data_IF_164469761897
#
_entry.id   IF_164469761897
#
_cell.length_a   1.000
_cell.length_b   1.000
_cell.length_c   1.000
_cell.angle_alpha   90.00
_cell.angle_beta   90.00
_cell.angle_gamma   90.00
#
_symmetry.space_group_name_H-M   'P 1'
#
loop_
_entity.id
_entity.type
_entity.pdbx_description
1 polymer ?
#
# COMPACT_ATOMS: atom_id res chain seq x y z
N UNK A 1 -29.61 -7.41 5.57
CA UNK A 1 -29.77 -6.51 6.02
C UNK A 1 -31.20 -5.97 5.87
N UNK A 2 -32.06 -6.66 6.22
CA UNK A 2 -33.53 -6.79 6.61
C UNK A 2 -33.97 -5.51 7.06
N UNK A 3 -33.40 -5.15 8.55
CA UNK A 3 -33.45 -3.84 9.30
C UNK A 3 -32.71 -3.17 9.10
N UNK A 4 -32.94 -1.81 8.79
CA UNK A 4 -32.14 -0.60 8.25
C UNK A 4 -31.53 -0.01 9.47
N UNK A 5 -30.35 -0.67 10.17
CA UNK A 5 -30.16 -0.56 11.55
C UNK A 5 -28.94 0.79 11.26
N UNK A 6 -29.15 2.16 10.77
CA UNK A 6 -28.17 3.29 10.64
C UNK A 6 -27.33 3.00 11.62
N UNK A 7 -27.19 3.30 12.98
CA UNK A 7 -26.20 3.34 14.37
C UNK A 7 -25.27 2.36 14.12
N UNK A 8 -25.53 0.55 13.33
CA UNK A 8 -24.66 -0.34 13.62
C UNK A 8 -23.70 -0.40 12.46
N UNK A 9 -24.39 0.58 11.26
CA UNK A 9 -23.60 0.80 9.52
C UNK A 9 -23.06 1.77 9.86
N UNK A 10 -23.14 3.13 10.78
CA UNK A 10 -22.31 4.10 10.99
C UNK A 10 -21.33 3.80 11.94
N UNK A 11 -21.55 3.39 13.07
CA UNK A 11 -20.47 1.94 14.04
C UNK A 11 -19.46 1.26 12.88
N UNK A 12 -20.07 0.52 12.28
CA UNK A 12 -18.88 0.28 11.32
C UNK A 12 -18.01 0.92 10.43
N UNK A 13 -18.65 1.93 9.88
CA UNK A 13 -18.14 2.81 9.17
C UNK A 13 -16.67 3.60 9.82
N UNK A 14 -17.17 3.53 11.42
CA UNK A 14 -16.12 4.53 12.27
C UNK A 14 -14.91 3.90 12.32
N UNK A 15 -15.86 2.06 12.63
CA UNK A 15 -14.49 1.26 12.81
C UNK A 15 -13.71 0.93 11.80
N UNK A 16 -14.43 0.37 10.53
CA UNK A 16 -13.48 0.24 9.80
C UNK A 16 -12.79 1.24 9.00
N UNK A 17 -12.98 2.75 8.36
CA UNK A 17 -12.78 3.34 8.12
C UNK A 17 -11.22 3.57 8.39
N UNK A 18 -9.78 3.19 7.97
CA UNK A 18 -9.00 3.63 8.26
C UNK A 18 -8.32 5.08 8.82
N UNK A 19 -8.65 5.71 7.91
CA UNK A 19 -8.62 7.00 7.49
C UNK A 19 -8.68 7.90 9.20
N UNK A 20 -9.79 7.06 9.54
CA UNK A 20 -10.56 8.21 10.94
C UNK A 20 -9.28 7.35 12.07
N UNK A 21 -8.80 7.88 12.89
CA UNK A 21 -7.90 7.68 14.16
C UNK A 21 -8.23 8.35 14.99
N UNK A 22 -8.95 7.49 16.13
CA UNK A 22 -9.23 8.28 17.36
C UNK A 22 -7.99 8.68 18.60
N UNK A 23 -6.83 8.29 17.84
CA UNK A 23 -5.89 8.63 19.01
C UNK A 23 -6.03 7.67 20.49
N UNK A 24 -6.58 7.27 20.66
CA UNK A 24 -6.96 6.32 21.89
C UNK A 24 -6.38 4.91 21.82
N UNK A 25 -5.44 4.02 22.66
CA UNK A 25 -4.94 2.96 22.83
C UNK A 25 -5.35 2.14 24.04
N UNK A 26 -6.06 2.63 25.04
CA UNK A 26 -6.17 2.12 26.32
C UNK A 26 -7.71 2.22 26.27
N UNK A 27 -8.56 1.39 26.08
CA UNK A 27 -9.97 1.95 26.30
C UNK A 27 -10.37 1.00 27.73
N UNK A 28 -10.93 1.68 28.79
CA UNK A 28 -11.39 0.54 29.98
C UNK A 28 -12.16 -0.38 29.78
N UNK A 29 -12.81 -1.46 30.11
CA UNK A 29 -14.03 -1.93 30.05
C UNK A 29 -14.68 -1.58 31.18
N UNK A 30 -16.27 -1.87 31.16
CA UNK A 30 -17.31 -1.30 31.95
C UNK A 30 -17.62 -2.89 32.79
N UNK A 31 -18.10 -2.40 33.95
CA UNK A 31 -18.31 -3.26 34.66
C UNK A 31 -19.30 -3.18 35.66
N UNK A 32 -19.76 -2.07 35.33
CA UNK A 32 -21.77 -1.60 35.50
C UNK A 32 -22.25 -1.31 34.31
N UNK A 33 -23.87 -1.44 34.60
CA UNK A 33 -24.87 -0.82 34.02
C UNK A 33 -25.00 0.81 34.30
N UNK A 34 -24.85 1.60 33.58
CA UNK A 34 -24.78 2.96 33.44
C UNK A 34 -25.98 3.09 33.11
N UNK A 35 -26.85 4.30 33.20
CA UNK A 35 -28.55 5.18 32.58
C UNK A 35 -28.70 5.06 31.04
N UNK A 36 -27.87 4.54 30.47
CA UNK A 36 -27.56 4.65 29.08
C UNK A 36 -26.87 5.46 28.23
N UNK A 37 -26.20 5.33 27.02
CA UNK A 37 -25.37 6.33 26.29
C UNK A 37 -26.03 6.76 24.84
N UNK A 38 -26.42 7.73 24.72
CA UNK A 38 -27.17 8.05 23.23
C UNK A 38 -26.25 7.84 22.22
N UNK A 39 -26.33 7.23 21.04
CA UNK A 39 -25.63 7.72 19.65
C UNK A 39 -24.81 9.04 19.74
N UNK A 40 -25.68 10.05 19.47
CA UNK A 40 -25.38 11.24 19.61
C UNK A 40 -24.88 11.92 20.42
N UNK A 41 -24.27 11.93 21.45
CA UNK A 41 -23.38 11.62 22.72
C UNK A 41 -22.42 10.72 22.08
N UNK A 42 -22.52 9.78 21.94
CA UNK A 42 -21.11 9.20 21.62
C UNK A 42 -20.00 9.91 20.21
N UNK A 43 -21.22 9.74 19.54
CA UNK A 43 -20.55 10.44 18.16
C UNK A 43 -20.09 11.66 18.00
N UNK A 44 -20.81 12.56 19.32
CA UNK A 44 -19.96 14.15 19.58
C UNK A 44 -18.71 13.73 19.88
N UNK A 45 -18.19 13.13 20.79
CA UNK A 45 -17.16 12.61 21.60
C UNK A 45 -15.84 12.25 20.65
N UNK A 46 -16.71 11.07 19.65
CA UNK A 46 -15.99 10.23 18.58
C UNK A 46 -15.35 11.65 17.59
N UNK A 47 -16.39 12.33 17.21
CA UNK A 47 -15.54 13.34 16.50
C UNK A 47 -14.67 14.09 16.81
N UNK A 48 -14.47 14.89 18.39
CA UNK A 48 -14.03 16.00 19.06
C UNK A 48 -12.89 14.50 19.24
N UNK A 49 -12.19 13.79 19.13
CA UNK A 49 -11.07 12.24 18.97
C UNK A 49 -10.92 12.70 17.89
N UNK A 50 -11.73 12.42 16.43
CA UNK A 50 -11.23 12.32 14.97
C UNK A 50 -10.12 13.62 14.88
N UNK A 51 -11.04 14.64 15.15
CA UNK A 51 -10.39 16.26 14.76
C UNK A 51 -9.31 16.39 16.00
N UNK A 52 -8.58 15.85 17.04
CA UNK A 52 -7.88 16.13 17.43
C UNK A 52 -7.98 17.12 18.85
N UNK A 53 -9.23 17.79 18.58
CA UNK A 53 -9.73 18.65 19.76
C UNK A 53 -9.69 17.97 21.12
N UNK A 54 -9.75 16.51 20.87
CA UNK A 54 -9.38 15.96 22.25
C UNK A 54 -8.69 14.86 22.90
N UNK A 55 -7.39 14.95 23.40
CA UNK A 55 -6.23 14.13 23.13
C UNK A 55 -6.07 14.30 24.60
N UNK A 56 -4.92 12.95 25.04
CA UNK A 56 -4.24 12.29 26.59
C UNK A 56 -5.50 12.49 27.50
N UNK A 57 -5.06 13.07 28.63
CA UNK A 57 -5.71 12.88 30.00
C UNK A 57 -7.01 13.43 29.68
N UNK A 58 -7.66 14.57 28.83
CA UNK A 58 -8.58 15.01 28.93
C UNK A 58 -9.25 14.28 27.72
N UNK A 59 -8.99 13.35 27.33
CA UNK A 59 -9.69 11.98 26.18
C UNK A 59 -10.05 11.20 27.06
N UNK A 60 -9.33 10.73 27.84
CA UNK A 60 -9.19 9.27 28.90
C UNK A 60 -9.99 9.45 29.51
N UNK A 61 -10.42 10.86 30.56
CA UNK A 61 -11.27 10.99 31.30
C UNK A 61 -12.77 11.06 30.71
N UNK A 62 -12.78 11.96 29.61
CA UNK A 62 -14.35 11.48 28.92
C UNK A 62 -14.35 10.30 28.23
N UNK A 63 -13.80 9.62 27.86
CA UNK A 63 -14.08 8.36 27.33
C UNK A 63 -14.51 7.42 28.38
N UNK A 64 -14.02 7.98 29.90
CA UNK A 64 -14.54 7.13 31.28
C UNK A 64 -15.71 7.70 31.46
N UNK A 65 -16.02 9.09 31.63
CA UNK A 65 -17.47 9.48 31.53
C UNK A 65 -18.45 8.90 30.75
N UNK A 66 -18.48 8.69 29.51
CA UNK A 66 -19.46 8.11 28.66
C UNK A 66 -19.38 6.62 29.01
N UNK A 67 -18.21 6.11 28.95
CA UNK A 67 -18.51 4.42 29.65
C UNK A 67 -19.16 3.88 30.88
N UNK A 68 -19.25 5.47 31.45
CA UNK A 68 -20.08 5.30 33.04
C UNK A 68 -21.41 5.08 33.27
N UNK A 69 -21.53 5.88 31.91
CA UNK A 69 -22.94 6.10 31.34
C UNK A 69 -23.71 5.22 30.60
N UNK A 70 -23.29 4.34 29.89
CA UNK A 70 -23.33 3.77 28.98
C UNK A 70 -23.71 2.02 29.78
N UNK A 71 -24.84 1.37 29.02
CA UNK A 71 -24.96 -0.25 29.42
C UNK A 71 -23.96 -0.68 29.11
N UNK A 72 -23.15 -1.49 30.47
CA UNK A 72 -22.17 -2.36 30.31
C UNK A 72 -22.41 -3.63 29.12
N UNK A 73 -23.04 -3.86 28.27
CA UNK A 73 -22.60 -4.61 27.25
C UNK A 73 -22.70 -3.98 25.72
N UNK A 74 -23.65 -2.68 25.96
CA UNK A 74 -23.26 -1.80 24.91
C UNK A 74 -22.06 -1.14 24.93
N UNK A 75 -21.58 -0.80 25.73
CA UNK A 75 -20.01 0.24 25.80
C UNK A 75 -18.95 -1.36 25.48
N UNK A 76 -18.94 -2.20 26.39
CA UNK A 76 -18.13 -3.60 26.30
C UNK A 76 -18.26 -4.18 24.29
N UNK A 77 -18.83 -3.83 23.86
CA UNK A 77 -19.46 -5.07 22.68
C UNK A 77 -19.60 -3.83 21.25
N UNK A 78 -20.07 -2.76 21.43
CA UNK A 78 -20.63 -1.91 20.65
C UNK A 78 -19.37 -0.61 20.45
N UNK A 79 -19.75 0.41 21.65
CA UNK A 79 -19.10 1.82 21.85
C UNK A 79 -17.26 1.23 21.60
N UNK A 80 -16.89 0.69 23.22
CA UNK A 80 -15.55 0.36 23.13
C UNK A 80 -14.99 0.42 21.45
N UNK A 81 -15.27 -0.72 21.04
CA UNK A 81 -14.98 -1.67 20.40
C UNK A 81 -15.13 -1.04 18.65
N UNK A 82 -15.80 0.27 18.56
CA UNK A 82 -15.12 1.37 17.08
C UNK A 82 -14.64 2.47 17.74
N UNK A 83 -13.79 2.53 19.02
CA UNK A 83 -13.06 3.16 19.43
C UNK A 83 -11.56 2.86 19.06
N UNK A 84 -11.66 1.07 19.63
CA UNK A 84 -10.70 0.48 19.61
C UNK A 84 -10.37 -0.20 17.63
N UNK A 85 -11.48 0.16 16.64
CA UNK A 85 -11.56 -0.11 15.64
C UNK A 85 -10.98 -1.34 15.42
N UNK A 86 -12.05 -2.15 15.88
CA UNK A 86 -11.66 -3.59 15.94
C UNK A 86 -13.44 -4.34 16.72
N UNK A 87 -14.04 -4.57 15.85
CA UNK A 87 -15.53 -4.99 16.16
C UNK A 87 -15.69 -6.23 16.60
N UNK A 88 -14.39 -7.19 16.42
CA UNK A 88 -14.37 -8.57 16.49
C UNK A 88 -15.81 -9.14 16.03
N UNK A 89 -16.48 -9.09 15.01
CA UNK A 89 -17.65 -9.74 14.54
C UNK A 89 -17.76 -10.60 13.59
N UNK A 90 -16.19 -10.80 12.81
CA UNK A 90 -15.78 -11.46 12.07
C UNK A 90 -15.75 -10.80 10.45
N UNK A 91 -16.51 -9.62 10.28
CA UNK A 91 -17.03 -8.89 9.32
C UNK A 91 -15.68 -7.89 8.86
N UNK A 92 -15.19 -7.74 7.51
CA UNK A 92 -14.28 -6.98 7.40
C UNK A 92 -15.19 -5.81 6.20
N UNK A 93 -14.40 -4.30 5.94
CA UNK A 93 -14.87 -3.50 5.40
C UNK A 93 -15.55 -3.88 3.87
N UNK A 94 -14.72 -5.52 3.25
CA UNK A 94 -14.92 -5.93 1.95
C UNK A 94 -16.34 -6.42 2.07
N UNK A 95 -16.66 -7.18 3.58
CA UNK A 95 -17.59 -8.34 3.38
C UNK A 95 -18.72 -7.29 3.40
N UNK A 96 -18.51 -5.77 4.14
CA UNK A 96 -19.83 -4.90 4.06
C UNK A 96 -20.29 -4.01 2.64
N UNK A 97 -19.61 -4.22 1.93
CA UNK A 97 -19.39 -3.02 1.09
C UNK A 97 -20.02 -4.19 0.06
N UNK A 98 -19.39 -5.60 -0.16
CA UNK A 98 -20.04 -6.75 -1.29
C UNK A 98 -21.49 -6.70 -0.44
N UNK A 99 -21.90 -7.01 0.31
CA UNK A 99 -23.02 -7.23 0.86
C UNK A 99 -24.21 -5.29 0.61
N UNK A 100 -23.62 -4.48 0.81
CA UNK A 100 -24.25 -3.35 0.77
C UNK A 100 -24.37 -2.81 -1.37
N UNK A 101 -23.26 -3.23 -1.73
CA UNK A 101 -23.74 -2.95 -3.33
C UNK A 101 -24.54 -3.89 -3.72
N UNK A 102 -24.82 -5.24 -3.45
CA UNK A 102 -25.79 -6.25 -3.56
C UNK A 102 -27.35 -5.76 -3.86
N UNK A 103 -27.43 -4.62 -2.43
CA UNK A 103 -28.78 -4.52 -2.60
C UNK A 103 -28.87 -2.86 -2.14
N UNK A 104 -28.32 -2.72 -3.20
CA UNK A 104 -28.64 -0.65 -3.61
C UNK A 104 -28.09 0.35 -2.10
N UNK A 105 -27.48 -0.42 -1.14
CA UNK A 105 -27.47 -0.02 0.23
C UNK A 105 -25.90 1.50 -0.21
N UNK A 106 -25.35 2.27 -1.11
CA UNK A 106 -24.63 3.02 -1.17
C UNK A 106 -23.87 3.71 -0.16
N UNK A 107 -25.05 3.85 0.38
CA UNK A 107 -24.86 4.79 2.31
C UNK A 107 -24.36 4.04 2.88
N UNK A 108 -24.10 2.63 3.19
CA UNK A 108 -23.28 1.72 3.73
C UNK A 108 -22.62 1.68 3.58
N UNK A 109 -21.68 1.62 2.61
CA UNK A 109 -20.60 1.46 1.86
C UNK A 109 -19.54 2.21 3.17
N UNK A 110 -18.30 1.38 3.42
CA UNK A 110 -16.99 2.29 4.45
C UNK A 110 -16.34 2.35 3.33
N UNK A 111 -15.85 3.55 3.79
CA UNK A 111 -14.46 3.98 2.52
C UNK A 111 -13.74 2.96 2.66
N UNK A 112 -12.90 2.65 1.84
CA UNK A 112 -11.39 1.64 1.77
C UNK A 112 -10.41 2.33 2.02
N UNK A 113 -9.38 2.18 2.45
CA UNK A 113 -7.89 2.89 2.38
C UNK A 113 -7.02 2.79 1.33
N UNK A 114 -7.00 3.50 -0.02
CA UNK A 114 -6.45 3.19 -1.14
C UNK A 114 -5.15 4.36 -1.44
N UNK A 115 -4.53 4.51 -1.74
CA UNK A 115 -3.53 5.11 -2.55
C UNK A 115 -4.05 5.20 -4.19
N UNK A 116 -2.86 6.17 -5.05
CA UNK A 116 -2.63 6.29 -6.76
C UNK A 116 -1.50 4.73 -6.70
N UNK A 117 -2.02 4.01 -7.36
CA UNK A 117 -1.34 3.06 -7.12
C UNK A 117 -0.89 2.65 -9.04
N UNK A 118 0.38 2.13 -9.32
CA UNK A 118 0.76 2.17 -10.72
C UNK A 118 0.65 0.62 -11.77
N UNK A 119 0.34 0.55 -12.67
CA UNK A 119 0.47 -0.65 -13.62
C UNK A 119 1.80 -0.63 -14.03
N UNK A 120 1.55 -1.87 -14.57
CA UNK A 120 3.25 -2.26 -15.44
C UNK A 120 3.12 -1.63 -16.61
N UNK A 121 4.54 -1.21 -17.03
CA UNK A 121 4.23 -0.82 -17.89
C UNK A 121 4.73 -1.64 -19.41
N UNK A 122 5.22 -2.84 -19.38
CA UNK A 122 4.99 -3.91 -19.99
C UNK A 122 3.50 -4.07 -20.83
N UNK A 123 2.70 -4.10 -19.46
CA UNK A 123 1.05 -4.35 -20.01
C UNK A 123 0.52 -3.59 -21.02
N UNK A 124 1.40 -1.88 -20.80
CA UNK A 124 0.54 -0.85 -20.67
C UNK A 124 1.27 -0.39 -21.66
N UNK A 125 2.21 -0.70 -22.81
CA UNK A 125 3.53 0.30 -23.66
C UNK A 125 2.53 1.02 -24.85
N UNK A 126 1.32 1.21 -24.86
CA UNK A 126 0.11 1.81 -25.85
C UNK A 126 0.08 3.37 -25.04
N UNK A 127 0.32 3.32 -23.87
CA UNK A 127 0.61 4.89 -22.78
C UNK A 127 2.02 5.58 -23.03
N UNK A 128 2.59 4.87 -23.34
CA UNK A 128 3.98 4.99 -23.27
C UNK A 128 4.00 6.35 -24.81
N UNK A 129 3.26 7.15 -24.45
CA UNK A 129 3.59 8.21 -25.40
C UNK A 129 2.98 9.88 -24.99
N UNK A 130 3.31 10.81 -25.71
CA UNK A 130 3.46 12.05 -25.12
C UNK A 130 4.39 12.57 -24.04
N UNK A 131 4.10 14.09 -23.71
CA UNK A 131 4.72 13.87 -22.40
C UNK A 131 4.57 13.04 -21.37
N UNK A 132 6.29 12.54 -20.76
CA UNK A 132 5.59 11.95 -18.96
C UNK A 132 6.48 12.44 -17.88
N UNK A 133 6.43 12.36 -16.93
CA UNK A 133 7.11 12.59 -15.97
C UNK A 133 8.05 10.98 -15.42
N UNK A 134 9.71 10.72 -15.48
CA UNK A 134 10.23 10.18 -15.57
C UNK A 134 10.41 10.40 -14.10
N UNK A 135 10.51 9.68 -12.95
CA UNK A 135 11.11 9.36 -11.23
C UNK A 135 11.78 8.07 -11.27
N UNK A 136 12.81 7.99 -10.26
CA UNK A 136 14.09 6.77 -10.04
C UNK A 136 12.16 5.59 -9.07
N UNK A 137 12.31 4.52 -9.49
CA UNK A 137 11.51 3.95 -8.52
C UNK A 137 12.53 3.32 -7.15
N UNK A 138 12.27 3.95 -5.83
CA UNK A 138 12.42 3.26 -4.45
C UNK A 138 12.24 1.89 -4.29
N UNK A 139 13.28 1.23 -3.89
CA UNK A 139 12.59 -0.09 -2.59
C UNK A 139 12.75 0.15 -1.43
N UNK A 140 11.26 0.60 -1.01
CA UNK A 140 11.02 0.85 0.15
C UNK A 140 9.39 0.40 0.61
N UNK A 141 9.05 1.53 1.50
CA UNK A 141 7.58 1.14 1.79
C UNK A 141 6.54 2.65 2.02
N UNK A 142 5.95 2.28 1.08
CA UNK A 142 5.08 3.47 0.90
C UNK A 142 4.45 3.92 2.02
N UNK A 143 4.50 5.39 2.03
CA UNK A 143 4.20 5.87 3.36
C UNK A 143 3.02 7.44 3.03
N UNK A 144 1.76 7.18 3.02
CA UNK A 144 0.59 8.30 3.30
C UNK A 144 0.74 8.80 4.39
N UNK A 145 1.43 10.50 4.41
CA UNK A 145 1.39 11.17 5.91
C UNK A 145 0.76 12.27 5.75
N UNK A 146 -0.22 11.99 7.21
CA UNK A 146 -1.17 12.97 6.95
C UNK A 146 -0.69 13.90 8.18
N UNK A 147 -0.72 15.12 7.53
CA UNK A 147 -0.14 16.48 8.42
C UNK A 147 -1.57 17.10 9.21
N UNK A 148 -2.03 17.30 10.08
CA UNK A 148 -2.87 18.01 10.86
C UNK A 148 -2.94 19.24 11.22
N UNK A 149 -3.74 20.34 11.22
CA UNK A 149 -2.70 22.20 11.75
C UNK A 149 -2.82 21.61 13.11
N UNK A 150 -3.15 21.11 13.99
CA UNK A 150 -3.23 20.84 15.43
C UNK A 150 -1.64 20.26 15.30
N UNK A 151 -0.87 19.97 14.72
CA UNK A 151 0.66 19.18 14.85
C UNK A 151 0.99 17.86 14.90
N UNK A 152 -0.80 17.41 15.08
CA UNK A 152 -0.45 15.95 14.83
C UNK A 152 0.02 15.17 13.71
N UNK A 153 0.73 13.88 13.16
CA UNK A 153 1.28 13.39 12.08
C UNK A 153 0.60 12.33 12.16
N UNK A 154 -0.12 11.47 11.02
CA UNK A 154 -0.22 10.02 11.18
C UNK A 154 0.36 9.03 9.87
N UNK A 155 1.31 8.71 10.04
CA UNK A 155 1.97 8.00 8.99
C UNK A 155 1.29 6.39 8.42
N UNK A 156 0.18 5.90 6.95
CA UNK A 156 -0.01 4.56 7.15
C UNK A 156 0.66 4.38 5.83
N UNK A 157 0.93 3.14 5.59
CA UNK A 157 1.62 1.79 4.84
C UNK A 157 0.12 2.08 3.45
N UNK A 158 0.59 1.79 2.63
CA UNK A 158 -0.11 1.62 1.04
C UNK A 158 -1.42 0.52 1.71
N UNK A 159 -1.73 0.27 2.55
CA UNK A 159 -3.49 -0.08 3.13
C UNK A 159 -3.57 -0.04 4.08
N UNK A 160 -2.89 1.08 4.25
CA UNK A 160 -4.15 1.56 5.51
C UNK A 160 -3.62 1.42 7.00
N UNK A 161 -2.05 0.82 6.89
CA UNK A 161 -1.67 0.14 8.20
C UNK A 161 -1.02 1.24 9.07
N UNK A 162 -1.19 1.85 10.52
CA UNK A 162 -0.55 3.09 10.68
C UNK A 162 0.51 2.34 10.78
N UNK A 163 1.86 2.73 10.45
CA UNK A 163 3.20 2.96 10.69
C UNK A 163 3.78 3.68 12.20
N UNK A 164 4.05 3.06 13.16
CA UNK A 164 4.47 3.60 14.40
C UNK A 164 5.61 3.31 14.42
N UNK A 165 6.75 2.81 13.41
CA UNK A 165 7.99 2.42 13.69
C UNK A 165 9.02 3.93 13.74
N UNK A 166 8.26 5.02 13.17
CA UNK A 166 9.02 6.03 12.75
C UNK A 166 8.98 7.27 13.10
N UNK A 167 8.44 7.47 14.45
CA UNK A 167 8.77 8.73 15.24
C UNK A 167 9.33 9.42 14.80
N UNK A 168 10.65 9.53 14.89
CA UNK A 168 11.96 10.16 13.98
C UNK A 168 11.44 10.97 12.92
N UNK A 169 10.60 10.47 12.18
CA UNK A 169 10.33 11.15 10.94
C UNK A 169 8.83 11.75 11.01
N UNK A 170 7.91 11.77 12.24
CA UNK A 170 7.20 12.40 12.36
C UNK A 170 7.54 13.84 13.35
N UNK A 171 8.75 13.68 14.51
CA UNK A 171 9.39 14.70 14.77
C UNK A 171 10.13 15.87 14.05
N UNK A 172 11.53 15.11 12.81
CA UNK A 172 11.63 15.95 11.97
C UNK A 172 10.81 16.32 11.21
N UNK A 173 9.40 16.15 10.78
CA UNK A 173 7.86 17.29 10.31
C UNK A 173 7.74 18.18 11.13
N UNK A 174 7.33 17.59 12.35
CA UNK A 174 6.85 18.57 13.27
C UNK A 174 7.98 19.72 13.71
N UNK A 175 9.28 19.54 14.00
CA UNK A 175 10.55 20.61 14.00
C UNK A 175 10.63 21.74 12.79
N UNK A 176 10.18 21.16 11.46
CA UNK A 176 10.89 21.98 10.56
C UNK A 176 8.85 22.76 10.00
N UNK A 177 8.06 21.97 9.94
CA UNK A 177 6.81 22.63 9.49
C UNK A 177 6.23 23.58 9.93
N UNK A 178 5.96 24.80 9.09
CA UNK A 178 5.38 26.09 9.63
C UNK A 178 3.65 25.72 9.73
N UNK A 179 3.41 24.89 10.56
CA UNK A 179 1.79 24.84 10.79
C UNK A 179 1.27 25.81 11.18
N UNK A 180 1.30 27.45 11.37
CA UNK A 180 0.20 28.34 11.24
C UNK A 180 -0.06 28.57 9.72
N UNK A 181 0.74 28.03 9.00
CA UNK A 181 0.46 28.29 7.18
C UNK A 181 -0.31 27.45 6.72
N UNK A 182 -0.70 26.24 7.67
CA UNK A 182 -1.40 25.43 7.27
C UNK A 182 -3.12 25.07 7.88
N UNK A 183 -3.99 25.72 7.03
CA UNK A 183 -4.90 25.58 6.99
C UNK A 183 -5.87 24.92 7.25
N UNK A 184 -5.75 23.67 6.77
CA UNK A 184 -6.52 21.81 6.47
C UNK A 184 -5.67 20.76 6.42
N UNK A 185 -5.70 19.72 6.83
CA UNK A 185 -4.91 18.74 7.17
C UNK A 185 -4.23 18.53 5.65
N UNK A 186 -3.14 17.65 5.30
CA UNK A 186 -2.64 17.78 4.19
C UNK A 186 -1.97 16.02 4.20
N UNK A 187 -1.96 15.85 3.11
CA UNK A 187 -1.51 14.70 3.03
C UNK A 187 -0.06 14.68 1.86
N UNK A 188 0.60 13.88 2.53
CA UNK A 188 1.83 13.93 1.65
C UNK A 188 2.33 12.15 1.50
N UNK A 189 2.83 11.99 -0.12
CA UNK A 189 2.69 10.68 -0.60
C UNK A 189 4.19 10.69 -0.88
N UNK A 190 4.42 9.15 -0.38
CA UNK A 190 6.01 9.22 -0.45
C UNK A 190 6.41 8.01 -0.31
N UNK A 191 8.10 7.26 -0.29
CA UNK A 191 8.29 6.09 -0.19
C UNK A 191 9.45 6.34 1.33
N UNK A 192 9.20 5.28 2.39
CA UNK A 192 10.16 5.43 2.93
C UNK A 192 10.62 3.94 2.77
N UNK A 193 12.43 4.83 3.08
CA UNK A 193 13.56 3.58 2.78
C UNK A 193 14.90 3.43 3.44
N UNK A 194 14.91 2.71 4.05
CA UNK A 194 16.27 2.25 4.85
C UNK A 194 17.21 1.74 3.79
N UNK A 195 18.48 1.97 4.29
CA UNK A 195 19.91 1.31 3.93
C UNK A 195 19.59 -0.55 3.81
N UNK A 196 18.83 -0.92 4.42
CA UNK A 196 18.23 -2.45 4.64
C UNK A 196 17.11 -2.94 4.53
N UNK A 197 16.74 -2.64 2.89
CA UNK A 197 15.25 -3.15 2.81
C UNK A 197 14.82 -4.40 3.47
N UNK A 198 15.53 -5.74 3.65
CA UNK A 198 15.02 -6.62 4.83
C UNK A 198 14.61 -6.10 6.02
N UNK A 199 15.87 -5.58 6.59
CA UNK A 199 15.60 -5.38 8.13
C UNK A 199 14.41 -3.89 7.94
N UNK A 200 13.94 -2.99 7.30
CA UNK A 200 13.00 -2.09 7.22
C UNK A 200 11.42 -3.02 7.03
N UNK A 201 11.62 -4.40 6.37
CA UNK A 201 10.21 -5.32 6.29
C UNK A 201 9.93 -5.69 7.76
N UNK A 202 11.28 -6.51 7.89
CA UNK A 202 11.01 -7.10 9.57
C UNK A 202 10.51 -6.67 10.47
N UNK A 203 10.92 -4.93 10.47
CA UNK A 203 10.59 -4.11 11.61
C UNK A 203 8.80 -3.22 11.36
N UNK A 204 8.81 -3.09 9.97
CA UNK A 204 7.67 -3.08 9.98
C UNK A 204 6.42 -3.86 10.37
N UNK A 205 6.94 -5.15 10.27
CA UNK A 205 6.01 -6.49 10.81
C UNK A 205 6.11 -7.16 12.31
N UNK A 206 6.91 -6.28 13.01
CA UNK A 206 7.37 -6.83 14.01
C UNK A 206 6.18 -5.55 15.02
N UNK A 207 5.62 -6.56 15.69
CA UNK A 207 5.10 -5.57 17.27
C UNK A 207 5.07 -5.07 17.88
N UNK A 208 6.89 -5.48 18.14
CA UNK A 208 7.54 -4.30 19.18
C UNK A 208 7.79 -2.72 18.38
N UNK A 209 7.81 -2.21 19.86
CA UNK A 209 7.92 -0.79 19.91
C UNK A 209 9.39 -0.18 18.74
N UNK A 210 10.39 -1.13 18.51
CA UNK A 210 11.67 -1.05 17.83
C UNK A 210 11.49 0.16 16.51
N UNK A 211 12.84 1.47 17.18
CA UNK A 211 11.88 2.71 16.16
C UNK A 211 12.79 2.34 15.05
N UNK A 212 13.10 2.97 13.80
CA UNK A 212 13.84 2.75 12.59
C UNK A 212 14.82 4.40 12.65
N UNK A 213 15.70 4.64 13.10
CA UNK A 213 16.18 5.99 12.53
C UNK A 213 17.09 6.28 11.69
N UNK A 214 17.08 5.23 10.86
CA UNK A 214 18.07 5.30 9.56
C UNK A 214 17.31 5.58 8.80
N UNK A 215 15.79 5.18 8.28
CA UNK A 215 14.80 5.51 7.28
C UNK A 215 15.15 7.01 7.14
N UNK A 216 14.64 6.91 6.11
CA UNK A 216 14.33 8.50 5.08
C UNK A 216 13.02 8.44 4.79
N UNK A 217 12.16 9.64 4.36
CA UNK A 217 10.67 9.93 3.47
C UNK A 217 11.08 10.78 2.76
N UNK A 218 11.28 9.78 1.56
CA UNK A 218 11.42 10.54 -0.34
C UNK A 218 9.75 10.74 -0.71
N UNK A 219 9.48 12.16 -0.71
CA UNK A 219 8.39 12.98 -1.52
C UNK A 219 8.09 12.59 -2.50
N UNK A 220 7.31 12.49 -3.21
CA UNK A 220 6.92 12.38 -4.97
C UNK A 220 5.04 12.66 -5.41
N UNK A 221 4.57 13.27 -3.92
CA UNK A 221 3.03 14.01 -4.00
C UNK A 221 2.25 14.53 -3.12
N UNK A 222 1.37 15.68 -3.42
CA UNK A 222 1.13 16.12 -2.06
C UNK A 222 -0.35 16.55 -2.98
N UNK A 223 -1.50 16.39 -1.54
CA UNK A 223 -2.95 16.59 -1.77
C UNK A 223 -3.64 17.16 -0.41
N UNK A 224 -4.35 17.46 -0.61
CA UNK A 224 -5.30 17.80 0.78
C UNK A 224 -6.39 16.50 1.18
N UNK A 225 -6.20 16.28 2.44
CA UNK A 225 -6.56 15.40 2.93
C UNK A 225 -7.98 15.31 3.06
N UNK A 226 -8.72 15.83 2.63
CA UNK A 226 -10.10 15.42 1.94
C UNK A 226 -10.36 15.34 0.70
N UNK A 227 -9.52 15.58 -0.22
CA UNK A 227 -9.21 15.27 -1.67
C UNK A 227 -9.39 13.73 -1.80
N UNK A 228 -8.43 13.39 -0.81
CA UNK A 228 -7.49 12.19 -0.57
C UNK A 228 -8.46 11.06 0.05
N UNK A 229 -9.37 11.53 0.84
CA UNK A 229 -10.75 10.49 1.62
C UNK A 229 -11.76 10.73 0.57
N UNK A 230 -12.32 11.72 -0.03
CA UNK A 230 -12.94 11.57 -1.34
C UNK A 230 -12.50 10.87 -2.38
N UNK A 231 -11.01 9.82 -2.51
CA UNK A 231 -10.67 9.21 -3.24
C UNK A 231 -10.12 9.32 -4.34
N UNK A 232 -10.27 11.39 -5.15
CA UNK A 232 -10.21 11.69 -6.27
C UNK A 232 -9.78 13.23 -5.71
N UNK A 233 -8.60 13.43 -6.32
CA UNK A 233 -8.30 15.49 -6.33
C UNK A 233 -8.28 15.63 -7.53
N UNK A 234 -8.61 16.47 -8.17
CA UNK A 234 -9.01 17.22 -9.59
C UNK A 234 -8.05 17.97 -9.78
N UNK A 235 -6.68 17.88 -9.24
CA UNK A 235 -5.37 18.62 -9.86
C UNK A 235 -4.63 17.83 -10.71
N UNK A 236 -4.01 18.36 -11.47
CA UNK A 236 -3.13 17.37 -12.39
C UNK A 236 -2.02 17.37 -11.70
N UNK A 237 -1.22 16.56 -12.06
CA UNK A 237 0.48 16.09 -11.57
C UNK A 237 1.43 17.00 -11.82
N UNK A 238 1.08 17.91 -13.17
CA UNK A 238 2.45 19.04 -12.97
C UNK A 238 2.36 19.92 -11.89
N UNK A 239 1.04 20.21 -11.68
CA UNK A 239 0.54 21.45 -10.62
C UNK A 239 0.76 21.04 -9.27
N UNK A 240 0.37 19.53 -9.28
CA UNK A 240 1.07 18.78 -7.32
C UNK A 240 2.50 18.82 -7.63
N UNK A 241 3.15 18.54 -8.53
CA UNK A 241 4.79 18.45 -8.40
C UNK A 241 5.24 19.93 -7.96
N UNK A 242 4.51 20.83 -8.85
CA UNK A 242 5.12 22.77 -8.14
C UNK A 242 4.51 23.14 -6.96
N UNK A 243 3.48 22.88 -6.85
CA UNK A 243 3.06 22.43 -5.97
C UNK A 243 4.24 21.73 -4.04
N UNK A 244 4.40 20.44 -4.28
CA UNK A 244 5.25 19.57 -3.66
C UNK A 244 6.41 20.49 -3.72
N UNK A 245 7.12 20.78 -4.73
CA UNK A 245 8.39 21.17 -4.90
C UNK A 245 8.28 22.98 -3.73
N UNK A 246 7.28 23.71 -4.11
CA UNK A 246 7.26 24.76 -3.36
C UNK A 246 7.15 24.72 -1.70
N UNK A 247 6.21 24.01 -1.41
CA UNK A 247 6.13 23.41 0.19
C UNK A 247 7.19 22.76 0.53
N UNK A 248 8.46 21.67 -0.14
CA UNK A 248 9.45 21.24 0.34
C UNK A 248 10.15 22.34 0.86
N UNK A 249 10.67 23.00 -0.19
CA UNK A 249 11.60 24.41 -0.54
C UNK A 249 10.99 24.86 0.72
N UNK A 250 9.89 25.48 1.51
CA UNK A 250 9.17 26.22 2.37
C UNK A 250 9.96 25.31 3.51
N UNK A 251 9.36 24.56 3.52
CA UNK A 251 9.71 23.71 4.83
C UNK A 251 10.90 22.92 5.27
N UNK A 252 11.04 21.90 4.56
CA UNK A 252 12.02 20.76 4.37
C UNK A 252 13.30 20.96 3.60
N UNK A 253 13.33 21.79 3.09
CA UNK A 253 14.99 21.91 2.28
C UNK A 253 15.94 21.40 3.09
N UNK A 254 16.00 21.66 4.46
CA UNK A 254 17.31 21.82 5.75
C UNK A 254 17.11 20.34 6.01
N UNK A 255 15.96 19.55 5.94
CA UNK A 255 15.41 18.50 6.76
C UNK A 255 16.81 17.44 5.84
N UNK A 256 17.50 16.70 6.69
CA UNK A 256 18.41 15.51 5.90
C UNK A 256 17.28 14.11 5.78
N UNK A 257 16.38 14.06 6.57
CA UNK A 257 15.54 12.73 6.60
C UNK A 257 14.21 13.16 5.77
N UNK A 258 13.90 13.87 5.26
CA UNK A 258 12.77 14.49 4.06
C UNK A 258 13.79 15.06 3.08
N UNK A 259 13.30 13.76 2.01
CA UNK A 259 13.79 13.99 0.86
C UNK A 259 12.60 14.17 -0.35
N UNK A 260 12.73 15.00 -1.87
CA UNK A 260 11.92 15.15 -2.51
C UNK A 260 12.35 14.16 -3.52
N UNK A 261 11.90 13.44 -4.31
CA UNK A 261 12.30 12.64 -5.55
C UNK A 261 12.08 13.48 -6.47
N UNK A 262 13.28 13.48 -7.33
CA UNK A 262 13.23 14.80 -8.84
C UNK A 262 12.68 14.33 -9.50
N UNK A 263 11.45 14.87 -10.72
CA UNK A 263 10.84 14.23 -11.62
C UNK A 263 11.51 15.36 -12.67
N UNK A 264 11.87 14.35 -13.71
CA UNK A 264 11.91 14.34 -15.40
C UNK A 264 11.07 14.69 -16.35
N UNK A 265 10.48 15.68 -16.77
CA UNK A 265 9.42 15.43 -17.88
C UNK A 265 10.78 15.27 -19.21
N UNK A 266 9.92 14.07 -20.29
CA UNK A 266 10.19 14.13 -21.35
C UNK A 266 9.17 13.76 -22.16
N UNK A 267 9.30 14.03 -23.84
CA UNK A 267 8.40 14.02 -24.88
C UNK A 267 9.02 12.04 -25.34
N UNK A 268 8.33 11.45 -25.24
CA UNK A 268 8.09 9.89 -25.60
C UNK A 268 8.14 10.22 -26.95
N UNK A 269 7.18 10.93 -27.64
CA UNK A 269 7.23 11.13 -28.96
C UNK A 269 8.33 11.64 -29.98
N UNK A 270 9.23 11.82 -29.52
CA UNK A 270 10.49 12.12 -30.12
C UNK A 270 11.73 11.77 -30.15
N UNK A 271 12.54 11.32 -31.02
CA UNK A 271 13.65 11.09 -30.84
C UNK A 271 14.64 10.95 -29.52
N UNK A 272 14.93 12.31 -29.02
CA UNK A 272 15.42 12.49 -28.28
C UNK A 272 14.35 12.80 -26.98
N UNK A 273 13.17 12.52 -26.54
CA UNK A 273 13.01 11.78 -25.55
C UNK A 273 12.96 10.39 -25.09
N UNK A 274 12.93 9.90 -26.34
CA UNK A 274 12.92 8.40 -26.31
C UNK A 274 14.59 7.84 -26.42
N UNK A 275 15.49 8.22 -26.26
CA UNK A 275 17.15 8.41 -25.51
C UNK A 275 17.29 8.91 -24.34
N UNK A 276 16.33 9.62 -23.90
CA UNK A 276 16.09 10.65 -22.30
C UNK A 276 15.58 9.57 -21.42
N UNK A 277 14.71 8.68 -22.16
CA UNK A 277 13.76 7.62 -20.92
C UNK A 277 14.56 6.47 -21.58
N UNK A 278 15.88 6.10 -22.05
CA UNK A 278 16.45 5.39 -21.91
C UNK A 278 17.78 5.25 -21.26
N UNK A 279 18.37 6.58 -21.24
CA UNK A 279 19.34 6.90 -20.11
C UNK A 279 19.03 7.01 -19.04
N UNK A 280 17.34 7.78 -18.52
CA UNK A 280 16.85 7.73 -17.24
C UNK A 280 16.91 6.39 -17.00
N UNK A 281 16.06 5.16 -17.28
CA UNK A 281 16.19 3.97 -17.04
C UNK A 281 17.67 3.13 -16.69
N UNK A 282 18.12 3.26 -17.64
CA UNK A 282 20.09 3.17 -17.46
C UNK A 282 20.66 3.33 -15.99
N UNK A 283 20.34 5.02 -15.77
CA UNK A 283 20.92 5.53 -14.53
C UNK A 283 19.88 5.00 -13.66
N UNK A 284 18.78 5.15 -13.95
CA UNK A 284 18.56 3.82 -12.28
C UNK A 284 18.58 3.04 -12.27
N UNK A 285 18.91 2.13 -12.91
CA UNK A 285 19.52 0.29 -12.74
C UNK A 285 21.06 0.61 -11.93
N UNK A 286 21.88 1.54 -12.49
CA UNK A 286 23.55 1.52 -12.32
C UNK A 286 23.34 2.49 -11.23
N UNK A 287 22.20 2.52 -10.69
CA UNK A 287 22.85 3.48 -9.19
C UNK A 287 21.57 2.25 -8.27
N UNK A 288 21.23 0.83 -8.55
CA UNK A 288 20.30 0.48 -7.83
C UNK A 288 19.19 0.69 -7.51
N UNK A 289 18.33 1.52 -8.03
CA UNK A 289 16.57 1.72 -7.86
C UNK A 289 16.41 0.68 -8.42
N UNK A 290 15.00 0.47 -8.09
CA UNK A 290 14.11 -0.69 -8.37
C UNK A 290 13.70 -0.50 -9.69
N UNK A 291 13.99 0.52 -10.63
CA UNK A 291 13.55 0.91 -11.90
C UNK A 291 12.78 2.46 -11.89
N UNK A 292 11.96 2.44 -12.74
CA UNK A 292 11.98 3.63 -12.84
C UNK A 292 9.84 3.87 -13.04
N UNK A 293 9.26 5.31 -12.50
CA UNK A 293 8.19 5.10 -12.45
C UNK A 293 7.92 6.35 -13.70
N UNK A 294 6.83 6.04 -14.66
CA UNK A 294 5.96 7.07 -15.86
C UNK A 294 4.68 7.83 -15.28
N UNK A 295 4.87 8.95 -15.26
CA UNK A 295 3.59 9.12 -14.77
C UNK A 295 2.98 9.82 -16.01
N UNK A 296 1.93 10.43 -15.94
CA UNK A 296 1.41 11.41 -16.90
C UNK A 296 0.82 12.99 -16.30
N UNK A 297 1.45 13.67 -17.01
CA UNK A 297 1.52 15.21 -16.54
C UNK A 297 -0.09 15.69 -16.18
N UNK A 298 -0.62 14.97 -16.98
CA UNK A 298 -2.49 15.62 -16.97
C UNK A 298 -3.03 14.98 -16.18
N UNK A 299 -2.28 14.25 -15.39
CA UNK A 299 -3.34 12.95 -14.71
C UNK A 299 -3.59 13.53 -13.29
N UNK A 300 -5.15 13.49 -12.87
CA UNK A 300 -5.22 13.78 -11.41
C UNK A 300 -4.77 12.60 -10.49
N UNK A 301 -4.96 12.69 -9.26
CA UNK A 301 -4.18 11.89 -8.47
C UNK A 301 -5.64 10.90 -7.79
N UNK A 302 -5.89 9.50 -8.26
CA UNK A 302 -7.11 8.97 -8.03
C UNK A 302 -6.38 7.82 -6.92
N UNK A 303 -7.38 7.60 -6.01
CA UNK A 303 -7.22 6.42 -4.87
C UNK A 303 -7.41 4.80 -5.40
N UNK A 304 -6.75 4.63 -6.65
CA UNK A 304 -6.85 2.96 -7.41
C UNK A 304 -5.53 3.19 -8.25
N UNK A 305 -5.81 1.47 -8.32
CA UNK A 305 -4.59 1.04 -9.93
C UNK A 305 -5.04 1.88 -11.42
N UNK A 306 -4.22 2.55 -11.72
CA UNK A 306 -4.59 3.14 -12.66
C UNK A 306 -3.32 3.29 -13.71
N UNK A 307 -3.59 3.60 -15.15
CA UNK A 307 -2.08 3.60 -16.07
C UNK A 307 -1.87 5.12 -16.46
N UNK A 308 -2.21 6.02 -15.43
CA UNK A 308 -1.77 7.50 -15.33
C UNK A 308 -0.47 7.24 -14.55
N UNK A 309 -0.36 6.61 -13.66
CA UNK A 309 0.96 5.41 -13.49
C UNK A 309 1.41 4.45 -13.89
N UNK A 310 2.66 4.34 -14.34
CA UNK A 310 3.45 3.13 -15.02
C UNK A 310 4.89 2.91 -14.79
N UNK A 311 5.14 1.52 -13.96
CA UNK A 311 5.91 1.24 -13.32
C UNK A 311 6.90 0.23 -14.32
N UNK A 312 8.26 0.81 -14.27
CA UNK A 312 9.24 -0.12 -15.54
C UNK A 312 10.06 -0.53 -14.55
N UNK A 313 10.10 -1.73 -14.78
CA UNK A 313 11.04 -3.05 -13.57
C UNK A 313 11.63 -4.01 -14.28
N UNK A 314 12.85 -3.81 -14.20
CA UNK A 314 13.79 -4.80 -14.73
C UNK A 314 13.47 -6.35 -14.47
N UNK A 315 13.57 -6.89 -15.29
CA UNK A 315 13.10 -8.82 -15.13
C UNK A 315 14.34 -9.39 -15.33
N UNK A 316 14.36 -10.27 -14.51
CA UNK A 316 15.13 -11.38 -15.12
C UNK A 316 14.35 -12.97 -15.39
N UNK A 317 14.97 -13.51 -16.23
CA UNK A 317 14.44 -14.57 -16.49
C UNK A 317 15.43 -16.04 -16.40
N UNK A 318 14.99 -16.65 -15.95
CA UNK A 318 15.92 -18.10 -15.41
C UNK A 318 15.13 -19.42 -15.99
N UNK A 319 16.10 -20.14 -16.58
CA UNK A 319 15.29 -21.42 -17.00
C UNK A 319 15.72 -23.15 -16.39
N UNK A 320 14.92 -23.53 -15.94
CA UNK A 320 14.68 -24.25 -14.88
C UNK A 320 14.12 -26.23 -15.42
N UNK A 321 14.42 -26.70 -15.05
CA UNK A 321 13.70 -28.40 -15.48
C UNK A 321 12.28 -28.33 -13.98
N UNK A 322 11.40 -28.36 -14.61
CA UNK A 322 10.15 -28.81 -13.63
C UNK A 322 10.29 -30.35 -12.69
N UNK A 323 10.32 -30.77 -11.64
CA UNK A 323 10.71 -31.71 -10.80
C UNK A 323 9.66 -32.14 -10.29
N UNK A 324 8.96 -31.30 -9.85
CA UNK A 324 7.86 -31.75 -9.19
C UNK A 324 6.17 -30.83 -9.45
N UNK A 325 5.20 -30.91 -8.81
CA UNK A 325 3.78 -30.10 -9.13
C UNK A 325 3.05 -30.22 -7.99
N UNK A 326 2.46 -29.03 -7.46
CA UNK A 326 1.87 -29.42 -6.57
C UNK A 326 0.12 -28.71 -6.43
N UNK A 327 -1.32 -29.49 -6.13
CA UNK A 327 -2.32 -29.00 -6.04
C UNK A 327 -2.50 -27.69 -5.49
N UNK A 328 -3.51 -26.77 -6.03
CA UNK A 328 -3.91 -25.30 -5.59
C UNK A 328 -4.97 -25.70 -4.68
N UNK A 329 -5.15 -24.46 -3.48
CA UNK A 329 -6.11 -24.77 -2.66
C UNK A 329 -7.09 -23.57 -3.08
N UNK A 330 -7.93 -23.58 -1.89
CA UNK A 330 -9.21 -23.01 -2.06
C UNK A 330 -9.74 -22.63 -3.47
N UNK A 331 -9.80 -21.49 -4.09
CA UNK A 331 -10.55 -21.59 -5.60
C UNK A 331 -9.46 -22.24 -6.75
N UNK A 332 -8.51 -22.89 -6.34
CA UNK A 332 -7.13 -23.35 -7.35
C UNK A 332 -7.75 -25.10 -7.01
N UNK A 333 -8.40 -25.48 -5.94
CA UNK A 333 -8.67 -27.05 -5.75
C UNK A 333 -8.88 -27.57 -6.72
N UNK A 334 -8.46 -28.63 -7.30
CA UNK A 334 -8.31 -29.69 -8.45
C UNK A 334 -7.86 -29.15 -9.22
N UNK A 335 -6.87 -27.83 -9.44
CA UNK A 335 -5.94 -27.64 -10.24
C UNK A 335 -4.71 -27.52 -10.16
N UNK A 336 -3.17 -26.83 -11.17
CA UNK A 336 -2.28 -26.62 -10.66
C UNK A 336 -2.26 -25.31 -9.69
N UNK A 337 -1.81 -25.72 -8.35
CA UNK A 337 -1.18 -24.45 -7.49
C UNK A 337 0.07 -23.91 -7.74
N UNK A 338 1.02 -24.67 -7.92
CA UNK A 338 2.66 -24.14 -8.34
C UNK A 338 2.83 -25.48 -9.24
N UNK A 339 4.70 -24.82 -9.76
CA UNK A 339 5.54 -26.01 -9.89
C UNK A 339 6.55 -25.99 -9.28
N UNK A 340 7.26 -26.96 -8.83
CA UNK A 340 8.43 -27.35 -7.94
C UNK A 340 9.64 -27.40 -9.68
N UNK A 341 10.78 -26.13 -9.32
CA UNK A 341 11.64 -26.46 -10.58
C UNK A 341 13.36 -26.02 -10.01
N UNK A 342 13.66 -26.74 -10.37
CA UNK A 342 15.42 -26.87 -10.15
C UNK A 342 16.04 -27.12 -11.27
N UNK A 343 17.42 -26.36 -11.49
CA UNK A 343 18.62 -26.25 -12.17
C UNK A 343 19.53 -25.23 -12.20
N UNK A 344 20.60 -25.54 -12.95
CA UNK A 344 21.59 -23.83 -13.20
C UNK A 344 21.01 -23.37 -14.51
N UNK A 345 21.15 -21.95 -13.75
CA UNK A 345 21.31 -20.60 -14.81
C UNK A 345 22.50 -19.91 -14.90
N UNK A 346 23.37 -19.34 -15.44
CA UNK A 346 24.34 -18.11 -14.99
C UNK A 346 25.36 -18.31 -13.90
N UNK A 347 25.58 -20.01 -14.18
CA UNK A 347 26.23 -20.00 -12.99
C UNK A 347 25.75 -20.41 -11.52
N UNK A 348 24.52 -19.95 -11.18
CA UNK A 348 23.54 -20.53 -10.08
C UNK A 348 23.03 -21.36 -9.77
N UNK A 349 22.61 -22.06 -9.22
CA UNK A 349 21.79 -23.18 -8.79
C UNK A 349 20.47 -22.85 -8.28
N UNK A 350 19.25 -23.07 -8.74
CA UNK A 350 18.05 -22.49 -8.06
C UNK A 350 17.15 -23.84 -8.14
N UNK A 351 16.48 -23.86 -6.70
CA UNK A 351 15.26 -24.69 -6.56
C UNK A 351 14.21 -23.91 -5.96
N UNK A 352 13.01 -23.90 -6.77
CA UNK A 352 12.10 -22.56 -6.64
C UNK A 352 10.56 -23.89 -6.94
N UNK A 353 9.75 -23.11 -5.64
CA UNK A 353 8.58 -23.26 -6.42
C UNK A 353 7.99 -21.90 -6.76
N UNK A 354 7.24 -22.35 -8.12
CA UNK A 354 6.58 -21.43 -8.76
C UNK A 354 4.97 -21.04 -8.72
N UNK A 355 4.24 -20.74 -7.64
CA UNK A 355 2.63 -20.67 -7.51
C UNK A 355 2.47 -19.36 -8.61
N UNK A 356 2.81 -18.31 -9.29
CA UNK A 356 2.24 -17.96 -10.14
C UNK A 356 2.81 -17.54 -11.39
N UNK A 357 2.07 -16.45 -11.82
CA UNK A 357 2.17 -16.17 -13.49
C UNK A 357 0.99 -17.28 -14.41
N UNK A 358 0.27 -18.30 -13.71
CA UNK A 358 -0.58 -19.08 -14.83
C UNK A 358 -1.77 -18.08 -14.66
N UNK A 359 -2.59 -18.24 -15.97
CA UNK A 359 -4.00 -18.16 -15.84
C UNK A 359 -4.98 -19.46 -15.87
N UNK A 360 -5.86 -19.10 -15.20
CA UNK A 360 -7.43 -20.05 -14.52
C UNK A 360 -7.07 -21.68 -15.53
N UNK A 361 -7.32 -21.17 -17.05
CA UNK A 361 -6.82 -21.62 -18.27
C UNK A 361 -5.88 -23.02 -18.00
N UNK A 362 -4.47 -22.26 -17.97
CA UNK A 362 -3.62 -23.31 -18.28
C UNK A 362 -3.01 -24.03 -16.73
N UNK A 363 -3.81 -23.35 -15.10
CA UNK A 363 -3.53 -24.05 -14.04
C UNK A 363 -4.88 -25.37 -14.13
N UNK A 364 -5.83 -25.13 -15.29
CA UNK A 364 -7.05 -26.37 -14.95
C UNK A 364 -6.05 -27.49 -16.05
N UNK A 365 -5.63 -26.65 -17.35
CA UNK A 365 -4.32 -27.99 -18.42
C UNK A 365 -3.35 -28.72 -17.90
N UNK A 366 -2.77 -27.89 -17.17
CA UNK A 366 -1.44 -28.24 -16.63
C UNK A 366 -1.41 -29.27 -15.74
N UNK A 367 -2.98 -29.29 -14.92
CA UNK A 367 -3.27 -29.84 -14.03
C UNK A 367 -3.25 -31.28 -14.20
N UNK A 368 -4.56 -31.50 -15.66
CA UNK A 368 -4.97 -32.65 -16.72
C UNK A 368 -3.55 -33.53 -17.09
N UNK A 369 -2.95 -32.24 -17.33
CA UNK A 369 -1.41 -33.27 -18.29
C UNK A 369 0.17 -33.52 -16.83
N UNK A 370 -0.26 -33.26 -15.59
CA UNK A 370 0.75 -32.70 -14.85
C UNK A 370 1.85 -33.43 -14.71
N UNK A 371 1.90 -34.89 -15.16
CA UNK A 371 2.50 -35.73 -15.24
C UNK A 371 3.77 -35.51 -16.33
N UNK A 372 2.76 -34.95 -17.49
CA UNK A 372 4.03 -34.29 -18.80
C UNK A 372 4.60 -33.06 -19.04
N UNK A 373 4.41 -32.69 -17.46
CA UNK A 373 5.23 -31.42 -16.87
C UNK A 373 6.87 -31.77 -16.47
N UNK A 374 6.96 -32.89 -15.90
CA UNK A 374 8.52 -33.29 -15.16
C UNK A 374 9.04 -33.61 -16.53
N UNK A 375 10.41 -33.21 -15.81
CA UNK A 375 11.51 -33.28 -16.89
C UNK A 375 11.53 -31.87 -17.83
N UNK A 376 10.41 -30.90 -18.62
CA UNK A 376 10.09 -30.07 -19.32
C UNK A 376 10.84 -28.67 -18.48
N UNK A 377 11.14 -27.97 -19.26
CA UNK A 377 12.01 -26.73 -19.01
C UNK A 377 11.12 -25.56 -19.48
N UNK A 378 11.38 -24.98 -17.96
CA UNK A 378 10.37 -23.85 -18.29
C UNK A 378 11.20 -22.19 -18.11
N UNK A 379 10.53 -21.46 -18.23
CA UNK A 379 11.19 -20.18 -17.79
C UNK A 379 10.47 -19.27 -17.23
N UNK A 380 11.29 -18.73 -15.95
CA UNK A 380 10.06 -18.25 -14.75
C UNK A 380 10.93 -16.90 -14.99
N UNK A 381 9.58 -16.03 -14.89
CA UNK A 381 10.42 -14.37 -14.75
C UNK A 381 10.35 -14.14 -12.92
N UNK A 382 11.20 -13.37 -13.22
CA UNK A 382 11.38 -12.64 -11.54
C UNK A 382 12.04 -11.34 -10.93
N UNK A 383 11.99 -10.61 -10.21
CA UNK A 383 12.57 -9.13 -10.04
C UNK A 383 13.93 -9.16 -9.76
N UNK A 384 14.55 -10.06 -9.19
CA UNK A 384 15.61 -9.89 -9.29
C UNK A 384 16.12 -11.49 -8.82
N UNK A 385 17.69 -11.99 -8.57
CA UNK A 385 17.95 -13.09 -7.46
C UNK A 385 18.49 -12.39 -5.81
N UNK A 386 18.07 -13.44 -5.48
CA UNK A 386 18.30 -13.64 -4.16
C UNK A 386 18.76 -14.84 -3.28
N UNK A 387 19.52 -14.91 -2.32
CA UNK A 387 19.72 -16.30 -1.92
C UNK A 387 18.92 -16.27 -0.90
N UNK A 388 18.88 -18.25 -0.77
CA UNK A 388 17.57 -18.95 0.22
C UNK A 388 17.76 -18.58 1.46
N UNK A 389 16.60 -18.72 2.30
CA UNK A 389 17.07 -18.46 3.68
C UNK A 389 17.88 -19.25 4.20
N UNK A 390 18.20 -20.28 3.70
CA UNK A 390 18.92 -21.63 4.05
C UNK A 390 20.16 -21.06 4.28
N UNK A 391 20.69 -20.40 2.85
CA UNK A 391 21.94 -19.97 2.38
C UNK A 391 22.41 -20.71 1.60
N UNK A 392 22.05 -22.07 1.31
CA UNK A 392 22.67 -23.09 0.09
C UNK A 392 22.68 -22.72 -1.09
N UNK A 393 21.27 -22.22 -1.65
CA UNK A 393 20.95 -21.90 -3.10
C UNK A 393 20.64 -20.89 -3.46
N UNK A 394 20.96 -20.69 -4.68
CA UNK A 394 20.26 -18.95 -4.68
C UNK A 394 18.70 -19.49 -5.40
N UNK A 395 17.84 -18.14 -4.89
CA UNK A 395 16.63 -17.79 -4.73
C UNK A 395 16.15 -16.51 -5.78
N UNK A 396 14.75 -16.64 -6.39
CA UNK A 396 14.19 -15.46 -6.98
C UNK A 396 13.35 -14.76 -6.46
N UNK A 397 13.31 -13.35 -6.27
CA UNK A 397 12.64 -12.70 -5.46
C UNK A 397 10.81 -12.31 -6.64
N UNK A 398 9.97 -12.64 -6.09
CA UNK A 398 8.46 -12.76 -7.06
C UNK A 398 8.18 -14.01 -8.20
N UNK A 399 9.27 -14.81 -8.10
CA UNK A 399 9.22 -15.96 -9.33
C UNK A 399 7.46 -16.25 -10.09
N UNK A 400 7.59 -16.12 -10.85
CA UNK A 400 6.55 -16.34 -12.25
C UNK A 400 6.54 -17.09 -13.43
N UNK A 401 5.93 -17.95 -13.55
CA UNK A 401 5.85 -18.85 -14.74
C UNK A 401 5.87 -17.99 -15.80
N UNK A 402 6.79 -18.13 -17.29
CA UNK A 402 6.52 -17.33 -18.20
C UNK A 402 5.86 -17.96 -19.60
N UNK A 403 6.61 -19.29 -19.68
CA UNK A 403 6.14 -20.52 -20.63
C UNK A 403 7.15 -21.86 -20.63
N UNK A 404 6.58 -22.83 -21.12
CA UNK A 404 7.46 -24.35 -21.40
C UNK A 404 8.52 -23.60 -22.54
N UNK A 405 9.42 -24.07 -22.27
CA UNK A 405 10.67 -24.28 -23.78
C UNK A 405 10.22 -25.36 -24.17
N UNK A 406 10.16 -25.70 -25.75
CA UNK A 406 10.16 -26.85 -26.50
C UNK A 406 8.60 -27.01 -26.61
N UNK A 407 7.54 -26.24 -25.93
CA UNK A 407 5.84 -26.50 -26.30
C UNK A 407 5.98 -25.43 -27.82
N UNK A 408 5.37 -26.06 -28.74
CA UNK A 408 5.17 -24.65 -30.38
C UNK A 408 5.76 -23.23 -29.68
N UNK A 409 6.93 -22.92 -29.36
CA UNK A 409 7.53 -21.71 -29.47
C UNK A 409 8.75 -21.61 -30.79
N UNK A 410 8.06 -20.79 -30.91
CA UNK A 410 8.90 -20.14 -32.13
C UNK A 410 10.36 -20.04 -31.53
N UNK A 411 11.41 -20.78 -31.99
CA UNK A 411 13.02 -20.17 -31.66
C UNK A 411 13.44 -18.81 -31.39
N UNK A 412 13.64 -18.26 -29.82
CA UNK A 412 14.55 -16.73 -30.00
C UNK A 412 15.10 -16.37 -31.41
N UNK A 413 15.19 -15.80 -32.14
CA UNK A 413 15.66 -15.07 -33.36
C UNK A 413 16.61 -14.38 -31.92
#
# INVERSE_FOLDING_TARGET
MDCKNDIFFEGLRLAFNKLLTFGVKQIPESQEDGIGLEWGNFKEIANKLLKRELTGHAARDKIQEIMKRAKKNEWNFFYKRILQKDMRCGLSEKTVNNVASKNGFENYKIPVFSCQLAQDCELHKKKLIGSKFLEVKLDGVRAVTVIYPSGNIDIFSRNGKELNNFNHLKNDINKFIDLSSLKKALVLDGEIVSKNFQELMKQIHRKSSSQNEDASLFLFDILPLQDFQEGIYKSNLKERIISLKKFYNENFKNCEKLLLIDSQLVNLDTASGKEEFRNFNEFSLINGYEGIMIKDPESFYECKRSTSWLKSKPFIEVSLEVKNYEEGTGRNKGKLGAIMAEGEDNGKYFKLNIGSGFTDKQREEYWMNKDKLIGKIIEVRADCVSKSQDGENWSLRFPRFKTFRGFDVKEKI
#
